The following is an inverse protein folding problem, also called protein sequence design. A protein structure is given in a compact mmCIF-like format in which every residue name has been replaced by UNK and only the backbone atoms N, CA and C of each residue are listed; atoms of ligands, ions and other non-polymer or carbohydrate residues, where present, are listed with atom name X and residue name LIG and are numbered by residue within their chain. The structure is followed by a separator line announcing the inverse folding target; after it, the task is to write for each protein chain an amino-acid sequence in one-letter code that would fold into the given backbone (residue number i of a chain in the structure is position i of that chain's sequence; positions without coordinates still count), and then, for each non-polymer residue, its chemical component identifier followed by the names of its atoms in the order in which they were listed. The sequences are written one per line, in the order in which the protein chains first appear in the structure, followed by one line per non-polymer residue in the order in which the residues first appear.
data_IF_518731023775
#
_entry.id   IF_518731023775
#
_cell.length_a   1.000
_cell.length_b   1.000
_cell.length_c   1.000
_cell.angle_alpha   90.00
_cell.angle_beta   90.00
_cell.angle_gamma   90.00
#
_symmetry.space_group_name_H-M   'P 1'
#
loop_
_entity.id
_entity.type
_entity.pdbx_description
1 polymer ?
#
# COMPACT_ATOMS: atom_id res chain seq x y z
N UNK A 1 -5.51 -6.26 35.98
CA UNK A 1 -6.62 -5.82 34.81
C UNK A 1 -5.81 -5.81 33.71
N UNK A 2 -6.20 -6.28 32.64
CA UNK A 2 -6.27 -5.53 31.33
C UNK A 2 -6.76 -4.60 30.79
N UNK A 3 -5.75 -3.45 31.06
CA UNK A 3 -5.92 -2.39 30.37
C UNK A 3 -5.72 -2.14 28.79
N UNK A 4 -6.59 -1.92 28.10
CA UNK A 4 -6.71 -1.89 26.49
C UNK A 4 -6.77 -0.71 26.00
N UNK A 5 -5.72 -0.32 25.65
CA UNK A 5 -5.40 1.04 24.81
C UNK A 5 -5.50 1.55 23.64
N UNK A 6 -5.64 2.51 22.98
CA UNK A 6 -5.29 2.27 21.12
C UNK A 6 -4.90 3.62 20.86
N UNK A 7 -4.04 3.73 20.49
CA UNK A 7 -3.59 4.80 20.56
C UNK A 7 -2.54 4.97 18.81
N UNK A 8 -2.32 6.01 18.74
CA UNK A 8 -1.29 6.44 16.85
C UNK A 8 -0.24 6.34 16.99
N UNK A 9 0.15 5.32 16.22
CA UNK A 9 1.63 5.49 15.81
C UNK A 9 2.23 6.71 15.02
N UNK A 10 2.96 7.06 16.12
CA UNK A 10 4.76 8.20 15.49
C UNK A 10 5.24 7.33 15.81
N UNK A 11 6.38 8.57 14.78
CA UNK A 11 7.48 8.40 14.17
C UNK A 11 8.77 8.05 15.56
N UNK A 12 8.49 8.04 16.70
CA UNK A 12 9.09 7.88 17.96
C UNK A 12 8.49 6.29 18.01
N UNK A 13 7.36 5.82 17.84
CA UNK A 13 6.61 4.28 18.02
C UNK A 13 6.81 3.25 17.01
N UNK A 14 7.22 4.18 15.60
CA UNK A 14 7.06 3.37 14.30
C UNK A 14 7.64 1.85 14.44
N UNK A 15 9.14 1.94 14.97
CA UNK A 15 9.81 1.01 14.96
C UNK A 15 9.26 -0.37 15.94
N UNK A 16 8.90 0.11 17.16
CA UNK A 16 7.64 -0.72 17.76
C UNK A 16 7.08 -1.54 17.12
N UNK A 17 6.13 -0.88 16.40
CA UNK A 17 4.98 -1.17 15.52
C UNK A 17 5.75 -2.14 14.17
N UNK A 18 7.17 -1.79 13.95
CA UNK A 18 7.25 -2.69 12.75
C UNK A 18 8.22 -4.03 13.21
N UNK A 19 8.63 -4.08 14.47
CA UNK A 19 8.59 -5.48 15.12
C UNK A 19 7.42 -6.09 15.37
N UNK A 20 6.35 -5.18 15.85
CA UNK A 20 5.21 -6.40 16.06
C UNK A 20 4.68 -6.86 14.46
N UNK A 21 4.50 -6.53 13.72
CA UNK A 21 4.31 -6.48 12.26
C UNK A 21 5.58 -7.41 11.54
N UNK A 22 6.81 -7.95 12.03
CA UNK A 22 7.21 -8.71 11.42
C UNK A 22 7.14 -9.83 12.07
N UNK A 23 6.77 -9.60 13.30
CA UNK A 23 6.46 -11.26 14.41
C UNK A 23 5.33 -11.60 13.94
N UNK A 24 4.05 -10.97 13.92
CA UNK A 24 2.62 -11.48 13.61
C UNK A 24 2.17 -11.04 12.36
N UNK A 25 2.20 -10.54 11.33
CA UNK A 25 2.15 -10.30 9.98
C UNK A 25 2.98 -11.22 9.23
N UNK A 26 4.36 -10.69 8.55
CA UNK A 26 4.97 -11.25 7.93
C UNK A 26 6.56 -11.25 8.47
N UNK A 27 6.97 -12.56 8.48
CA UNK A 27 8.71 -12.45 8.67
C UNK A 27 9.34 -12.25 7.62
N UNK A 28 8.71 -12.36 6.04
CA UNK A 28 9.52 -11.82 4.91
C UNK A 28 10.12 -10.67 4.98
N UNK A 29 9.82 -9.57 6.07
CA UNK A 29 10.29 -8.47 5.71
C UNK A 29 10.69 -8.07 7.35
N UNK A 30 12.03 -7.56 7.38
CA UNK A 30 12.65 -7.34 8.30
C UNK A 30 11.79 -5.74 8.88
N UNK A 31 11.80 -5.77 10.61
CA UNK A 31 11.40 -4.48 11.16
C UNK A 31 11.88 -3.28 10.50
N UNK A 32 13.55 -3.19 10.04
CA UNK A 32 13.74 -1.66 9.36
C UNK A 32 13.00 -1.82 8.28
N UNK A 33 13.09 -2.49 7.92
CA UNK A 33 12.04 -2.38 6.13
C UNK A 33 10.69 -2.16 6.24
N UNK A 34 9.81 -2.81 7.41
CA UNK A 34 8.87 -2.69 7.97
C UNK A 34 8.82 -0.87 7.77
N UNK A 35 9.42 -0.63 8.92
CA UNK A 35 9.29 0.75 9.58
C UNK A 35 10.30 1.61 8.10
N UNK A 36 11.07 1.56 7.56
CA UNK A 36 11.23 2.53 6.23
C UNK A 36 10.02 2.44 5.26
N UNK A 37 9.05 0.87 5.32
CA UNK A 37 8.25 1.30 4.44
C UNK A 37 7.09 2.11 4.66
N UNK A 38 6.74 1.64 5.89
CA UNK A 38 5.49 2.90 6.29
C UNK A 38 6.11 4.10 6.46
N UNK A 39 7.40 3.98 6.70
CA UNK A 39 8.31 5.69 7.06
C UNK A 39 7.80 6.47 5.73
N UNK A 40 7.44 5.96 4.54
CA UNK A 40 7.52 6.55 3.22
C UNK A 40 6.45 7.91 3.44
N UNK A 41 6.87 8.96 3.02
CA UNK A 41 6.24 10.15 3.06
C UNK A 41 5.83 10.77 1.37
N UNK A 42 4.34 10.09 0.79
CA UNK A 42 3.83 10.94 -0.32
C UNK A 42 3.25 12.50 0.42
N UNK A 43 3.03 12.47 1.60
CA UNK A 43 2.34 13.85 1.90
C UNK A 43 3.39 13.99 3.35
N UNK A 44 3.79 15.56 3.18
CA UNK A 44 4.75 16.75 4.28
C UNK A 44 3.82 16.13 5.41
N UNK A 45 2.54 16.23 5.43
CA UNK A 45 1.34 16.60 6.79
C UNK A 45 0.59 15.38 6.53
N UNK A 46 1.21 14.37 7.65
CA UNK A 46 0.52 12.76 8.26
C UNK A 46 0.54 12.60 9.01
N UNK A 47 -0.89 12.68 9.95
CA UNK A 47 -1.48 12.51 11.06
C UNK A 47 -0.73 11.52 12.21
N UNK A 48 -0.51 10.21 11.10
CA UNK A 48 0.18 9.54 11.97
C UNK A 48 1.12 7.97 11.07
N UNK A 49 1.27 7.03 11.32
CA UNK A 49 2.02 5.77 10.65
C UNK A 49 0.47 4.83 10.78
N UNK A 50 -0.48 5.08 11.37
CA UNK A 50 -1.64 4.25 11.91
C UNK A 50 -1.82 4.22 13.16
N UNK A 51 -2.79 3.44 13.81
CA UNK A 51 -2.62 2.75 15.44
C UNK A 51 -2.22 1.59 15.53
N UNK A 52 -1.83 1.18 17.20
CA UNK A 52 -1.47 0.38 17.77
C UNK A 52 -2.78 0.06 19.09
N UNK A 53 -3.12 -1.41 18.88
CA UNK A 53 -3.86 -1.84 20.64
C UNK A 53 -2.90 -2.28 21.18
N UNK A 54 -3.20 -1.72 22.47
CA UNK A 54 -2.01 -1.97 23.33
C UNK A 54 -2.70 -2.80 24.88
N UNK A 55 -2.33 -3.69 25.15
CA UNK A 55 -2.78 -4.26 26.79
C UNK A 55 -1.10 -4.23 27.65
N UNK A 56 -1.42 -3.19 28.72
CA UNK A 56 -0.68 -3.37 29.73
C UNK A 56 0.95 -2.90 28.73
N UNK A 57 0.84 -1.81 28.07
CA UNK A 57 2.03 -1.43 27.30
C UNK A 57 2.53 -1.79 26.20
N UNK A 58 2.28 -3.17 26.22
CA UNK A 58 2.61 -4.16 25.35
C UNK A 58 1.67 -4.12 23.81
N UNK A 59 2.34 -4.06 22.53
CA UNK A 59 1.33 -3.73 21.13
C UNK A 59 0.98 -5.39 21.11
N UNK A 60 -0.40 -5.86 21.12
CA UNK A 60 -1.25 -6.83 21.07
C UNK A 60 -1.77 -7.01 19.61
N UNK A 61 -1.85 -5.80 18.85
CA UNK A 61 -2.65 -5.44 17.37
C UNK A 61 -2.50 -3.95 16.77
N UNK A 62 -1.92 -3.84 15.61
CA UNK A 62 -1.97 -2.72 15.03
C UNK A 62 -2.67 -2.38 13.03
N UNK A 63 -2.88 -1.47 12.56
CA UNK A 63 -3.47 -1.32 11.70
C UNK A 63 -2.58 0.07 11.16
N UNK A 64 -1.81 -0.11 10.08
CA UNK A 64 -1.30 0.60 9.25
C UNK A 64 -1.75 1.85 8.40
N UNK A 65 -1.61 2.68 7.93
CA UNK A 65 -1.33 3.80 7.10
C UNK A 65 -1.04 4.85 6.35
N UNK A 66 -1.20 4.88 4.93
CA UNK A 66 -0.30 5.05 4.11
C UNK A 66 -1.51 6.96 3.87
N UNK A 67 -0.55 8.15 3.44
CA UNK A 67 -1.51 9.05 3.14
C UNK A 67 -0.66 10.06 2.76
N UNK A 68 -1.98 10.57 1.26
CA UNK A 68 -1.47 10.88 -0.09
C UNK A 68 -2.79 12.18 -0.40
N UNK A 69 -2.07 13.01 -0.69
CA UNK A 69 -3.01 13.92 -1.57
C UNK A 69 -3.06 13.65 -3.15
N UNK A 70 -4.24 14.01 -3.46
CA UNK A 70 -4.64 13.69 -5.02
C UNK A 70 -5.26 15.02 -5.46
N UNK A 71 -4.81 15.17 -7.18
CA UNK A 71 -5.68 16.07 -7.65
C UNK A 71 -6.85 15.10 -8.04
N UNK A 72 -8.91 15.62 -7.89
CA UNK A 72 -9.63 14.59 -8.04
C UNK A 72 -10.49 15.59 -8.70
N UNK A 73 -10.81 15.66 -10.03
CA UNK A 73 -11.78 16.16 -10.88
C UNK A 73 -11.30 17.91 -10.39
N UNK A 74 -10.09 17.99 -10.43
CA UNK A 74 -9.69 19.52 -10.53
C UNK A 74 -9.68 19.83 -8.50
N UNK A 75 -10.04 18.79 -8.08
CA UNK A 75 -10.08 19.34 -6.53
C UNK A 75 -9.20 18.67 -6.09
N UNK A 76 -8.23 19.36 -4.79
CA UNK A 76 -7.56 18.62 -4.41
C UNK A 76 -8.25 17.24 -2.75
N UNK A 77 -8.08 16.45 -2.92
CA UNK A 77 -8.55 15.52 -1.61
C UNK A 77 -7.28 14.89 -1.05
N UNK A 78 -7.64 14.34 0.12
CA UNK A 78 -6.73 13.38 1.13
C UNK A 78 -7.54 12.30 1.00
N UNK A 79 -6.13 11.30 0.79
CA UNK A 79 -6.63 9.92 1.08
C UNK A 79 -5.61 9.46 2.28
N UNK A 80 -6.31 8.14 2.50
CA UNK A 80 -5.67 7.03 3.25
C UNK A 80 -6.08 5.85 3.40
N UNK A 81 -5.27 5.51 2.61
CA UNK A 81 -4.74 3.71 2.53
C UNK A 81 -4.55 2.89 3.64
N UNK A 82 -5.55 2.09 3.70
CA UNK A 82 -5.47 1.17 5.10
C UNK A 82 -4.52 -0.01 4.74
N UNK A 83 -4.00 -0.30 6.12
CA UNK A 83 -2.52 -1.12 5.30
C UNK A 83 -2.45 -1.91 6.59
N UNK A 84 -1.76 -3.27 6.62
CA UNK A 84 -0.76 -3.90 7.36
C UNK A 84 -1.90 -4.41 8.71
N UNK A 85 -3.30 -4.61 8.42
CA UNK A 85 -3.86 -4.97 9.57
C UNK A 85 -3.75 -6.16 10.14
N UNK A 86 -3.03 -6.15 11.52
CA UNK A 86 -3.08 -7.49 12.43
C UNK A 86 -3.81 -7.32 14.12
N UNK A 87 -3.96 -8.66 14.20
CA UNK A 87 -4.44 -8.30 15.89
C UNK A 87 -4.40 -10.00 16.66
N UNK A 88 -3.78 -9.63 17.90
CA UNK A 88 -3.34 -11.18 17.81
C UNK A 88 -4.81 -12.19 18.09
N UNK A 89 -5.18 -13.11 18.11
CA UNK A 89 -6.40 -13.98 18.28
C UNK A 89 -7.05 -13.61 19.84
N UNK A 90 -6.49 -13.39 21.14
CA UNK A 90 -7.40 -12.90 22.03
C UNK A 90 -7.57 -11.90 22.28
N UNK A 91 -6.91 -11.17 21.20
CA UNK A 91 -7.42 -9.39 21.53
C UNK A 91 -8.46 -9.13 20.06
N UNK A 92 -8.61 -10.18 19.23
CA UNK A 92 -9.84 -9.65 17.94
C UNK A 92 -10.86 -9.11 18.41
N UNK A 93 -11.82 -9.18 19.36
CA UNK A 93 -12.73 -8.93 19.79
C UNK A 93 -12.75 -6.96 19.18
N UNK A 94 -11.36 -6.33 19.73
CA UNK A 94 -10.86 -4.82 19.66
C UNK A 94 -10.63 -4.70 18.31
N UNK A 95 -10.22 -5.01 17.04
CA UNK A 95 -9.91 -5.30 15.55
C UNK A 95 -10.71 -4.35 15.31
N UNK A 96 -12.27 -4.45 15.11
CA UNK A 96 -13.23 -2.93 14.96
C UNK A 96 -13.15 -1.77 15.57
N UNK A 97 -12.54 -1.87 17.22
CA UNK A 97 -12.22 -0.86 17.60
C UNK A 97 -10.87 0.40 17.14
N UNK A 98 -10.47 -0.37 16.76
CA UNK A 98 -8.93 -0.21 15.86
C UNK A 98 -9.13 0.41 14.43
N UNK A 99 -9.82 -0.42 13.91
CA UNK A 99 -10.54 -0.01 12.58
C UNK A 99 -10.37 1.50 12.39
N UNK A 100 -12.00 1.84 13.61
CA UNK A 100 -12.33 2.65 13.95
C UNK A 100 -11.86 4.12 14.28
N UNK A 101 -10.52 3.73 14.51
CA UNK A 101 -9.58 4.87 15.09
C UNK A 101 -9.10 5.59 13.61
N UNK A 102 -8.94 4.50 12.69
CA UNK A 102 -8.87 4.67 11.28
C UNK A 102 -10.02 5.73 10.83
N UNK A 103 -10.78 5.28 10.53
CA UNK A 103 -11.75 5.44 9.37
C UNK A 103 -12.62 7.11 10.16
N UNK A 104 -12.56 7.04 11.25
CA UNK A 104 -13.26 7.93 12.18
C UNK A 104 -12.20 9.64 12.10
N UNK A 105 -10.72 8.68 10.95
CA UNK A 105 -10.45 10.31 11.06
C UNK A 105 -10.69 11.71 9.91
N UNK A 106 -11.19 12.43 10.06
CA UNK A 106 -12.00 13.86 9.25
C UNK A 106 -11.08 14.27 7.90
N UNK A 107 -11.99 14.07 6.93
CA UNK A 107 -11.34 14.81 5.74
C UNK A 107 -10.70 13.97 5.01
N UNK A 108 -10.42 12.42 5.07
CA UNK A 108 -10.09 11.42 4.17
C UNK A 108 -10.58 10.84 3.37
N UNK A 109 -10.47 10.66 2.42
CA UNK A 109 -11.21 8.78 1.64
C UNK A 109 -10.22 8.20 1.74
N UNK A 110 -10.82 6.61 2.30
CA UNK A 110 -10.28 5.54 3.15
C UNK A 110 -10.29 4.93 1.82
N UNK A 111 -9.06 3.97 1.48
CA UNK A 111 -9.26 2.71 0.76
C UNK A 111 -8.24 1.31 1.48
N UNK A 112 -8.48 0.32 1.30
CA UNK A 112 -7.32 -0.62 0.79
C UNK A 112 -7.54 -1.30 -0.56
N UNK A 113 -6.51 -1.44 -0.84
CA UNK A 113 -5.92 -1.97 -1.83
C UNK A 113 -5.57 -3.81 -2.16
N UNK A 114 -5.37 -4.16 -0.68
CA UNK A 114 -5.47 -5.58 -0.72
C UNK A 114 -5.47 -6.26 0.51
N UNK A 115 -7.20 -6.10 0.63
CA UNK A 115 -8.11 -6.42 1.51
C UNK A 115 -7.63 -8.19 1.41
N UNK A 116 -7.79 -8.84 3.01
CA UNK A 116 -8.04 -10.29 2.84
C UNK A 116 -9.40 -10.32 2.56
N UNK A 117 -10.11 -11.86 2.11
CA UNK A 117 -11.90 -11.53 2.00
C UNK A 117 -12.55 -11.55 3.36
N UNK A 118 -11.57 -11.69 4.37
CA UNK A 118 -11.94 -11.03 5.85
C UNK A 118 -12.23 -9.80 6.18
N UNK A 119 -11.26 -8.97 5.95
CA UNK A 119 -10.95 -7.71 5.63
C UNK A 119 -12.15 -6.84 4.76
N UNK A 120 -12.28 -7.67 3.78
CA UNK A 120 -13.05 -7.01 2.79
C UNK A 120 -14.24 -7.30 3.21
N UNK A 121 -14.74 -8.10 3.91
CA UNK A 121 -16.18 -8.33 4.53
C UNK A 121 -16.50 -7.40 5.68
N UNK A 122 -15.22 -7.30 6.69
CA UNK A 122 -15.46 -6.14 7.94
C UNK A 122 -15.27 -4.40 6.70
N UNK A 123 -14.40 -4.19 5.88
CA UNK A 123 -14.96 -2.67 5.07
C UNK A 123 -16.24 -3.00 4.52
N UNK A 124 -16.99 -3.73 4.23
CA UNK A 124 -17.78 -3.67 3.56
C UNK A 124 -19.10 -3.38 4.43
N UNK A 125 -18.92 -3.65 5.78
CA UNK A 125 -19.88 -3.41 6.87
C UNK A 125 -19.47 -1.94 7.01
N UNK A 126 -18.55 -1.47 7.56
CA UNK A 126 -18.09 0.11 7.07
C UNK A 126 -18.45 0.53 5.83
N UNK A 127 -19.80 0.27 5.26
CA UNK A 127 -19.64 0.65 3.75
C UNK A 127 -18.68 1.21 2.96
N UNK A 128 -17.32 0.56 2.83
CA UNK A 128 -16.61 0.47 1.79
C UNK A 128 -16.97 0.00 0.57
N UNK A 129 -17.27 0.46 -0.42
CA UNK A 129 -17.79 -0.24 -1.79
C UNK A 129 -16.61 -0.48 -2.33
N UNK A 130 -16.56 -2.01 -3.50
CA UNK A 130 -15.27 -2.32 -4.40
C UNK A 130 -15.35 -1.12 -5.32
N UNK A 131 -13.86 -0.95 -5.44
CA UNK A 131 -13.83 -0.35 -6.60
C UNK A 131 -14.04 -0.74 -8.43
N UNK A 132 -12.97 -2.11 -8.37
CA UNK A 132 -12.99 -3.03 -9.69
C UNK A 132 -12.24 -3.99 -8.84
N UNK A 133 -13.05 -4.66 -9.26
CA UNK A 133 -12.48 -6.34 -8.62
C UNK A 133 -12.01 -7.06 -9.76
N UNK A 134 -12.30 -6.66 -10.80
CA UNK A 134 -11.45 -7.46 -12.62
C UNK A 134 -10.61 -7.67 -12.15
N UNK A 135 -9.67 -8.95 -12.26
CA UNK A 135 -8.29 -9.43 -12.72
C UNK A 135 -8.15 -9.71 -14.24
N UNK A 136 -7.45 -9.06 -15.22
CA UNK A 136 -6.94 -9.80 -16.29
C UNK A 136 -5.94 -10.64 -16.31
N UNK A 137 -5.96 -11.50 -16.38
CA UNK A 137 -4.89 -12.64 -16.64
C UNK A 137 -4.28 -12.87 -18.48
N UNK A 138 -3.55 -12.26 -18.27
CA UNK A 138 -2.68 -12.02 -19.91
C UNK A 138 -1.46 -13.02 -19.78
N UNK A 139 -1.26 -14.26 -20.93
CA UNK A 139 -0.17 -14.79 -20.87
C UNK A 139 0.68 -14.20 -21.59
N UNK A 140 1.94 -14.38 -21.54
CA UNK A 140 3.53 -13.73 -21.92
C UNK A 140 3.69 -14.66 -23.06
N UNK A 141 3.06 -14.45 -24.24
CA UNK A 141 3.29 -15.47 -25.20
C UNK A 141 4.60 -14.67 -25.60
N UNK A 142 5.26 -15.38 -26.68
CA UNK A 142 5.91 -14.46 -27.63
C UNK A 142 5.14 -13.77 -28.46
N UNK A 143 4.44 -12.94 -28.86
CA UNK A 143 3.47 -12.73 -29.90
C UNK A 143 4.09 -10.98 -30.20
N UNK A 144 3.98 -11.26 -31.87
CA UNK A 144 4.64 -10.11 -32.44
C UNK A 144 3.58 -9.24 -32.94
N UNK A 145 2.62 -9.03 -31.97
CA UNK A 145 2.09 -6.99 -32.80
C UNK A 145 2.39 -6.14 -31.94
N UNK A 146 3.56 -6.37 -30.68
CA UNK A 146 4.69 -5.03 -30.66
C UNK A 146 5.64 -4.81 -31.78
N UNK A 147 5.83 -4.83 -32.59
CA UNK A 147 7.13 -4.41 -33.76
C UNK A 147 6.91 -2.88 -33.79
N UNK A 148 5.37 -2.63 -33.40
CA UNK A 148 5.53 -0.67 -33.34
C UNK A 148 5.67 -0.07 -32.19
N UNK A 149 5.69 -1.14 -30.82
CA UNK A 149 5.89 -0.08 -29.34
C UNK A 149 7.14 -0.57 -29.15
N UNK A 150 7.82 0.56 -28.18
CA UNK A 150 9.07 -0.13 -27.81
C UNK A 150 8.89 -0.02 -26.16
N UNK A 151 9.37 -1.18 -25.49
CA UNK A 151 9.36 -1.28 -24.21
C UNK A 151 10.85 -1.14 -23.75
N UNK A 152 10.77 0.24 -22.65
CA UNK A 152 11.90 0.76 -22.14
C UNK A 152 12.31 0.76 -20.34
N UNK A 153 12.94 0.23 -20.26
CA UNK A 153 13.09 -0.54 -18.61
C UNK A 153 14.04 0.16 -18.18
N UNK A 154 15.33 0.59 -18.60
CA UNK A 154 16.53 1.30 -18.35
C UNK A 154 15.94 2.92 -17.36
N UNK A 155 16.38 2.43 -15.97
CA UNK A 155 15.75 3.97 -15.07
C UNK A 155 16.38 5.15 -16.34
N UNK A 156 17.22 5.90 -16.41
CA UNK A 156 17.80 6.84 -17.68
C UNK A 156 16.31 7.12 -18.74
N UNK A 157 16.21 6.22 -19.56
CA UNK A 157 15.21 6.41 -20.42
C UNK A 157 13.61 6.63 -19.93
N UNK A 158 13.69 5.99 -18.28
CA UNK A 158 12.34 6.24 -17.90
C UNK A 158 12.18 7.85 -17.16
N UNK A 159 13.57 8.26 -16.97
CA UNK A 159 13.30 9.96 -16.09
C UNK A 159 13.52 10.81 -17.54
N UNK A 160 13.97 10.15 -18.53
CA UNK A 160 14.15 11.35 -19.44
C UNK A 160 12.58 11.62 -20.56
N UNK A 161 11.33 10.30 -20.53
CA UNK A 161 10.79 10.10 -20.83
C UNK A 161 9.76 10.56 -20.34
N UNK A 162 9.40 10.38 -19.06
CA UNK A 162 8.32 11.09 -17.85
C UNK A 162 8.39 12.27 -17.60
N UNK A 163 7.25 13.28 -17.59
CA UNK A 163 7.03 14.25 -17.17
C UNK A 163 6.25 14.40 -16.49
N UNK A 164 5.74 15.91 -15.28
CA UNK A 164 4.53 16.22 -14.54
C UNK A 164 4.59 14.50 -13.21
N UNK A 165 3.21 14.43 -13.10
CA UNK A 165 2.86 13.35 -12.34
C UNK A 165 3.17 12.16 -12.72
N UNK A 166 3.52 11.69 -14.11
CA UNK A 166 4.22 10.37 -14.28
C UNK A 166 5.42 10.08 -13.59
N UNK A 167 6.45 11.26 -13.76
CA UNK A 167 7.48 11.22 -13.13
C UNK A 167 7.64 11.47 -11.95
N UNK A 168 6.58 11.76 -11.24
CA UNK A 168 6.24 11.81 -9.61
C UNK A 168 6.12 10.79 -9.33
N UNK A 169 5.06 9.88 -9.54
CA UNK A 169 4.72 8.23 -9.55
C UNK A 169 6.23 8.03 -9.35
N UNK A 170 6.66 7.72 -10.95
CA UNK A 170 7.97 6.99 -10.68
C UNK A 170 8.87 7.37 -9.62
N UNK A 171 9.73 8.81 -9.47
CA UNK A 171 10.43 9.09 -8.04
C UNK A 171 9.45 8.66 -7.03
N UNK A 172 7.85 8.41 -6.85
CA UNK A 172 7.48 8.35 -5.37
C UNK A 172 7.85 6.65 -5.09
N UNK A 173 8.48 5.48 -5.69
CA UNK A 173 8.08 4.22 -5.93
C UNK A 173 9.60 3.76 -6.93
N UNK A 174 10.15 4.32 -7.36
CA UNK A 174 11.75 3.71 -7.36
C UNK A 174 12.35 3.07 -6.35
N UNK A 175 12.26 3.86 -4.94
CA UNK A 175 13.57 3.12 -4.42
C UNK A 175 12.54 2.02 -3.55
N UNK A 176 11.29 1.41 -3.89
CA UNK A 176 11.07 0.13 -3.66
C UNK A 176 11.68 -0.79 -4.26
N UNK A 177 12.43 -1.49 -4.16
CA UNK A 177 13.30 -2.67 -4.59
C UNK A 177 12.50 -3.98 -4.98
N UNK A 178 11.68 -4.10 -4.81
CA UNK A 178 10.93 -4.70 -5.34
C UNK A 178 9.97 -4.79 -5.97
N UNK A 179 9.92 -3.09 -6.47
CA UNK A 179 8.71 -2.40 -7.42
C UNK A 179 10.07 -2.26 -8.91
N UNK A 180 9.49 -3.05 -10.39
CA UNK A 180 9.58 -2.71 -11.27
C UNK A 180 9.16 -2.12 -12.39
N UNK A 181 9.86 -1.49 -13.25
CA UNK A 181 9.35 0.01 -13.66
C UNK A 181 9.50 -0.54 -15.58
N UNK A 182 8.67 -0.57 -16.12
CA UNK A 182 9.06 0.20 -17.54
C UNK A 182 7.69 0.65 -18.48
N UNK A 183 8.13 1.23 -19.14
CA UNK A 183 7.38 2.03 -20.68
C UNK A 183 7.22 0.75 -21.46
N UNK A 184 5.54 0.91 -21.43
CA UNK A 184 5.45 0.54 -23.20
C UNK A 184 4.43 1.90 -23.92
N UNK A 185 5.40 1.55 -25.54
CA UNK A 185 4.28 2.65 -26.04
C UNK A 185 5.35 3.16 -27.24
N UNK A 186 4.80 4.23 -28.10
CA UNK A 186 5.53 4.58 -29.45
C UNK A 186 5.60 5.95 -29.00
N UNK A 187 6.16 7.04 -30.36
CA UNK A 187 7.23 7.73 -30.08
C UNK A 187 7.06 8.51 -28.58
N UNK A 188 6.14 9.61 -28.43
CA UNK A 188 5.62 10.62 -27.28
C UNK A 188 4.94 9.82 -26.31
N UNK A 189 4.54 8.56 -26.78
CA UNK A 189 2.84 8.18 -25.80
C UNK A 189 3.61 6.74 -25.04
N UNK A 190 3.99 7.15 -24.07
CA UNK A 190 4.16 5.49 -23.11
C UNK A 190 3.30 5.78 -21.97
N UNK A 191 2.96 4.21 -21.55
CA UNK A 191 2.44 3.57 -20.32
C UNK A 191 3.31 3.30 -19.13
N UNK A 192 3.23 4.46 -18.36
CA UNK A 192 3.95 4.06 -17.31
C UNK A 192 3.68 2.34 -16.51
N UNK A 193 3.94 1.29 -16.19
CA UNK A 193 3.94 0.42 -15.81
C UNK A 193 4.92 -0.28 -14.82
N UNK A 194 4.12 -0.18 -13.46
CA UNK A 194 5.10 -0.14 -12.29
C UNK A 194 4.43 -1.59 -12.17
N UNK A 195 5.11 -2.82 -11.64
CA UNK A 195 5.07 -3.97 -11.46
C UNK A 195 5.86 -5.44 -10.58
N UNK A 196 5.14 -5.92 -9.90
CA UNK A 196 5.93 -6.60 -8.81
C UNK A 196 5.84 -7.89 -9.90
N UNK A 197 7.21 -8.70 -9.20
CA UNK A 197 7.53 -10.46 -9.95
C UNK A 197 6.28 -10.74 -8.46
N UNK A 198 6.00 -12.26 -9.05
CA UNK A 198 4.98 -13.00 -8.22
C UNK A 198 4.88 -14.23 -8.72
N UNK A 199 3.97 -15.42 -7.73
CA UNK A 199 3.55 -16.52 -8.41
C UNK A 199 1.74 -16.79 -8.85
N UNK A 200 1.48 -16.96 -9.73
CA UNK A 200 0.03 -17.46 -9.91
C UNK A 200 -0.69 -18.31 -9.87
N UNK A 201 -1.15 -19.42 -9.51
CA UNK A 201 -1.34 -20.69 -9.48
C UNK A 201 0.01 -21.51 -9.40
N UNK A 202 1.27 -21.48 -9.04
CA UNK A 202 2.34 -22.04 -9.76
C UNK A 202 3.23 -21.64 -10.10
N UNK A 203 2.53 -20.42 -11.22
CA UNK A 203 3.66 -19.91 -12.49
C UNK A 203 3.89 -18.84 -11.95
N UNK A 204 5.53 -18.61 -12.37
CA UNK A 204 6.48 -17.55 -12.23
C UNK A 204 4.91 -16.32 -13.39
N UNK A 205 4.88 -15.15 -12.51
CA UNK A 205 3.79 -14.49 -12.84
C UNK A 205 5.07 -12.69 -12.62
N UNK A 206 4.12 -11.53 -13.00
CA UNK A 206 3.91 -9.97 -12.57
C UNK A 206 2.50 -9.74 -12.33
N UNK A 207 1.96 -8.83 -10.98
CA UNK A 207 1.13 -7.69 -10.91
C UNK A 207 1.39 -6.83 -11.47
N UNK A 208 0.81 -5.86 -11.89
CA UNK A 208 0.66 -5.05 -12.48
C UNK A 208 -0.93 -4.25 -11.61
N UNK A 209 -0.52 -3.24 -11.22
CA UNK A 209 -1.29 -2.40 -10.08
C UNK A 209 -1.59 -0.89 -10.50
#
# INVERSE_FOLDING_TARGET
MSQITIEPVTSETLHEFAQFLHHHLSNGRSPERWASELGTSWNEERPNYGFVLKDTGEIVGGIGAFYKTRTVHGKVEKFCNITSWCVLDKYRQHSMRLALSIINQPGYHFSDFTPTQVVSATLRFFKFEPLDERIAVILNLPWHPFDRHKVLYRAEDIEQILTGEALQIYKDHVTFPWLEHLLVGEKDRYCHIIYKKTQFKGLPAVMIY
#
